data_IF_481897600262
#
_entry.id   IF_481897600262
#
_cell.length_a   1.000
_cell.length_b   1.000
_cell.length_c   1.000
_cell.angle_alpha   90.00
_cell.angle_beta   90.00
_cell.angle_gamma   90.00
#
_symmetry.space_group_name_H-M   'P 1'
#
loop_
_entity.id
_entity.type
_entity.pdbx_description
1 polymer ?
#
# COMPACT_ATOMS: atom_id res chain seq x y z
N UNK A 1 7.44 -19.32 -2.43
CA UNK A 1 8.64 -18.93 -2.86
C UNK A 1 9.54 -19.55 -2.15
N UNK A 2 10.27 -19.88 -3.36
CA UNK A 2 11.58 -21.00 -2.79
C UNK A 2 13.28 -20.42 -2.33
N UNK A 3 13.89 -20.73 -1.27
CA UNK A 3 15.14 -20.51 -0.77
C UNK A 3 15.81 -20.13 -1.87
N UNK A 4 15.98 -18.43 -1.70
CA UNK A 4 17.04 -17.98 -2.56
C UNK A 4 16.35 -17.14 -3.90
N UNK A 5 14.49 -17.33 -3.80
CA UNK A 5 14.23 -16.69 -4.32
C UNK A 5 14.29 -14.80 -4.39
N UNK A 6 14.65 -13.76 -5.14
CA UNK A 6 14.92 -12.87 -5.10
C UNK A 6 13.46 -11.83 -6.05
N UNK A 7 13.32 -11.07 -5.19
CA UNK A 7 12.44 -9.84 -5.94
C UNK A 7 13.03 -8.26 -5.92
N UNK A 8 12.87 -7.87 -6.50
CA UNK A 8 13.45 -6.75 -7.24
C UNK A 8 12.66 -5.43 -7.39
N UNK A 9 12.78 -4.31 -6.64
CA UNK A 9 11.70 -3.01 -7.01
C UNK A 9 12.53 -1.89 -7.03
N UNK A 10 12.53 -1.13 -8.35
CA UNK A 10 13.33 -0.35 -8.96
C UNK A 10 12.74 1.62 -7.99
N UNK A 11 12.76 2.29 -7.70
CA UNK A 11 12.18 3.50 -7.33
C UNK A 11 12.96 4.58 -8.23
N UNK A 12 12.32 5.13 -9.39
CA UNK A 12 12.72 6.31 -9.72
C UNK A 12 11.72 7.57 -9.95
N UNK A 13 12.88 8.97 -9.62
CA UNK A 13 12.12 9.93 -9.94
C UNK A 13 12.94 10.75 -11.05
N UNK A 14 12.67 11.76 -11.94
CA UNK A 14 13.60 11.85 -13.29
C UNK A 14 14.37 11.09 -13.76
N UNK A 15 15.41 10.38 -12.81
CA UNK A 15 16.29 9.49 -12.64
C UNK A 15 15.98 8.41 -11.51
N UNK A 16 16.88 6.97 -12.02
CA UNK A 16 16.89 5.67 -10.86
C UNK A 16 17.28 6.79 -9.61
N UNK A 17 16.99 6.02 -8.23
CA UNK A 17 16.98 6.53 -7.16
C UNK A 17 17.73 5.24 -6.21
N UNK A 18 16.78 4.61 -6.43
CA UNK A 18 17.53 3.07 -5.09
C UNK A 18 16.41 1.71 -6.45
N UNK A 19 17.03 0.28 -6.04
CA UNK A 19 16.47 -0.51 -6.31
C UNK A 19 16.91 -1.34 -4.58
N UNK A 20 15.35 -2.21 -4.06
CA UNK A 20 15.26 -3.02 -3.11
C UNK A 20 15.10 -4.22 -3.53
N UNK A 21 15.76 -4.63 -2.90
CA UNK A 21 15.54 -6.37 -2.85
C UNK A 21 15.34 -7.03 -1.66
N UNK A 22 14.34 -8.37 -1.84
CA UNK A 22 13.89 -8.79 -0.80
C UNK A 22 14.55 -10.31 -1.51
N UNK A 23 15.09 -11.03 -0.48
CA UNK A 23 15.67 -12.69 -0.57
C UNK A 23 15.26 -13.47 0.47
N UNK A 24 14.77 -14.22 -0.38
CA UNK A 24 13.98 -15.47 0.72
C UNK A 24 15.31 -16.74 1.04
N UNK A 25 15.40 -16.68 2.62
CA UNK A 25 16.85 -17.47 3.23
C UNK A 25 16.15 -18.36 3.50
N UNK A 26 16.94 -19.47 4.48
CA UNK A 26 16.90 -20.35 5.33
C UNK A 26 15.78 -20.41 6.35
N UNK A 27 16.39 -18.88 6.94
CA UNK A 27 15.86 -18.24 8.16
C UNK A 27 14.56 -17.50 8.45
N UNK A 28 14.00 -17.05 7.02
CA UNK A 28 13.83 -15.38 7.02
C UNK A 28 13.97 -15.24 5.80
N UNK A 29 14.24 -13.65 5.89
CA UNK A 29 13.75 -13.02 4.81
C UNK A 29 14.97 -11.68 4.90
N UNK A 30 16.13 -11.55 3.85
CA UNK A 30 16.96 -10.66 3.98
C UNK A 30 16.10 -9.24 2.96
N UNK A 31 16.37 -8.02 3.54
CA UNK A 31 16.50 -6.94 2.96
C UNK A 31 17.68 -6.08 2.91
N UNK A 32 17.43 -5.62 1.28
CA UNK A 32 18.95 -4.98 1.12
C UNK A 32 18.19 -3.80 0.14
N UNK A 33 18.86 -2.23 0.52
CA UNK A 33 18.56 -1.58 -1.26
C UNK A 33 20.18 -0.78 -1.63
N UNK A 34 20.10 -0.96 -2.36
CA UNK A 34 21.02 -0.48 -3.65
C UNK A 34 20.73 1.37 -4.05
N UNK A 35 21.59 1.91 -3.53
CA UNK A 35 21.37 3.44 -4.13
C UNK A 35 22.30 3.65 -5.65
N UNK A 36 21.51 4.16 -6.72
CA UNK A 36 22.02 4.97 -7.95
C UNK A 36 22.53 5.87 -7.94
N UNK A 37 23.88 5.28 -8.29
CA UNK A 37 25.24 6.52 -8.92
C UNK A 37 24.11 7.61 -9.28
N UNK A 38 24.90 8.96 -9.61
CA UNK A 38 23.90 10.48 -9.95
C UNK A 38 23.39 10.14 -11.50
N UNK A 39 24.95 9.38 -12.21
CA UNK A 39 24.59 9.27 -13.59
C UNK A 39 23.82 7.97 -13.96
N UNK A 40 22.82 7.15 -12.98
CA UNK A 40 22.49 6.01 -13.28
C UNK A 40 23.15 4.87 -13.98
N UNK A 41 24.41 4.80 -13.76
CA UNK A 41 25.43 3.55 -14.59
C UNK A 41 25.67 2.20 -13.45
N UNK A 42 25.91 3.00 -12.27
CA UNK A 42 26.14 1.71 -11.14
C UNK A 42 25.42 1.71 -9.85
N UNK A 43 25.33 1.13 -8.79
CA UNK A 43 24.15 1.26 -8.11
C UNK A 43 25.24 0.10 -6.70
N UNK A 44 25.31 1.33 -5.52
CA UNK A 44 26.14 1.00 -4.51
C UNK A 44 24.96 0.44 -3.02
N UNK A 45 25.16 -0.72 -2.51
CA UNK A 45 24.72 -1.23 -1.50
C UNK A 45 24.50 0.15 -0.45
N UNK A 46 23.49 0.43 0.09
CA UNK A 46 23.52 1.34 1.49
C UNK A 46 23.65 0.40 2.81
N UNK A 47 24.17 1.35 4.00
CA UNK A 47 24.14 1.01 5.10
C UNK A 47 23.06 0.27 5.43
N UNK A 48 22.75 -0.45 6.89
CA UNK A 48 21.73 -1.22 6.96
C UNK A 48 20.78 0.07 7.60
N UNK A 49 21.36 0.91 8.32
CA UNK A 49 20.41 2.03 8.67
C UNK A 49 19.75 2.89 7.25
N UNK A 50 20.09 3.10 6.14
CA UNK A 50 19.78 3.65 5.73
C UNK A 50 20.83 4.85 4.92
N UNK A 51 20.15 5.53 3.99
CA UNK A 51 20.40 7.08 4.04
C UNK A 51 19.90 8.11 4.63
N UNK A 52 19.34 8.21 5.77
CA UNK A 52 18.45 9.52 6.74
C UNK A 52 18.58 10.74 5.91
N UNK A 53 19.35 11.57 5.43
CA UNK A 53 19.98 12.63 4.86
C UNK A 53 19.40 12.43 3.40
N UNK A 54 19.08 11.40 2.99
CA UNK A 54 18.29 11.45 1.52
C UNK A 54 19.45 11.82 0.49
N UNK A 55 19.01 11.04 -1.05
CA UNK A 55 19.78 11.70 -1.95
C UNK A 55 19.14 12.53 -3.12
N UNK A 56 19.76 13.48 -3.63
CA UNK A 56 18.80 14.97 -4.46
C UNK A 56 17.99 14.47 -5.06
N UNK A 57 16.94 14.60 -5.29
CA UNK A 57 16.06 14.69 -6.45
C UNK A 57 15.78 15.06 -7.32
N UNK A 58 15.67 15.67 -9.03
CA UNK A 58 15.10 16.41 -9.54
C UNK A 58 14.38 17.22 -9.15
N UNK A 59 14.24 18.60 -9.47
CA UNK A 59 13.64 19.49 -9.15
C UNK A 59 13.29 20.10 -7.41
N UNK A 60 14.52 19.60 -6.57
CA UNK A 60 14.59 20.01 -5.22
C UNK A 60 13.89 19.28 -4.64
N UNK A 61 14.68 19.15 -2.87
CA UNK A 61 14.62 17.82 -2.52
C UNK A 61 15.55 16.99 -1.99
N UNK A 62 14.64 15.90 -1.41
CA UNK A 62 15.86 14.55 -1.02
C UNK A 62 14.87 13.22 -1.02
N UNK A 63 15.06 12.36 -1.81
CA UNK A 63 14.49 11.12 -1.48
C UNK A 63 15.63 10.01 -0.46
N UNK A 64 14.71 10.02 0.89
CA UNK A 64 15.36 9.24 2.30
C UNK A 64 15.19 7.77 1.85
N UNK A 65 16.22 6.89 1.57
CA UNK A 65 16.98 5.51 1.66
C UNK A 65 16.49 5.12 2.69
N UNK A 66 15.62 4.00 2.84
CA UNK A 66 15.34 3.21 4.21
C UNK A 66 16.29 2.23 4.42
N UNK A 67 16.45 2.14 5.91
CA UNK A 67 17.01 1.19 6.48
C UNK A 67 16.47 -0.05 6.22
N UNK A 68 17.21 -1.32 7.06
CA UNK A 68 16.78 -2.54 7.29
C UNK A 68 15.79 -2.39 7.82
N UNK A 69 15.86 -1.74 9.28
CA UNK A 69 14.39 -1.59 10.14
C UNK A 69 12.96 -1.39 9.36
N UNK A 70 13.20 -0.24 8.31
CA UNK A 70 12.23 0.21 7.62
C UNK A 70 11.77 -0.62 6.88
N UNK A 71 12.86 -1.48 6.40
CA UNK A 71 11.92 -2.44 5.60
C UNK A 71 11.50 -3.80 6.46
N UNK A 72 11.44 -4.13 7.57
CA UNK A 72 10.80 -4.80 8.45
C UNK A 72 9.71 -4.39 8.84
N UNK A 73 9.99 -2.96 9.00
CA UNK A 73 8.67 -2.29 9.88
C UNK A 73 7.52 -2.62 8.92
N UNK A 74 7.17 -2.64 7.37
CA UNK A 74 6.23 -2.36 6.22
C UNK A 74 5.94 -4.36 5.92
N UNK A 75 7.30 -5.08 6.00
CA UNK A 75 7.03 -6.04 5.32
C UNK A 75 7.29 -7.62 6.60
N UNK A 76 7.28 -7.01 7.29
CA UNK A 76 6.76 -8.18 8.70
C UNK A 76 5.36 -7.83 9.73
N UNK A 77 4.87 -7.00 8.63
CA UNK A 77 3.78 -6.31 9.61
C UNK A 77 2.67 -7.87 8.85
N UNK A 78 2.62 -8.53 7.87
CA UNK A 78 1.67 -9.52 7.64
C UNK A 78 2.20 -10.35 7.51
N UNK A 79 1.34 -12.01 7.60
CA UNK A 79 2.20 -13.34 7.11
C UNK A 79 2.91 -13.18 5.75
N UNK A 80 2.51 -12.96 4.72
CA UNK A 80 3.77 -12.73 3.44
C UNK A 80 3.88 -11.35 3.45
N UNK A 81 5.52 -11.45 3.66
CA UNK A 81 6.09 -9.93 3.51
C UNK A 81 6.51 -9.75 2.13
N UNK A 82 5.91 -10.40 0.69
CA UNK A 82 5.87 -10.07 -0.26
C UNK A 82 4.64 -9.11 -0.89
N UNK A 83 5.08 -7.66 -0.21
CA UNK A 83 4.39 -6.99 -0.70
C UNK A 83 4.12 -6.42 -2.08
N UNK A 84 2.28 -6.11 -2.79
CA UNK A 84 2.13 -6.61 -4.33
C UNK A 84 2.12 -7.66 -4.58
N UNK A 85 2.34 -8.68 -4.19
CA UNK A 85 1.72 -9.70 -4.87
C UNK A 85 0.59 -10.59 -4.17
N UNK A 86 -0.25 -9.72 -4.16
CA UNK A 86 -1.84 -10.38 -3.45
C UNK A 86 -2.31 -10.36 -4.62
N UNK A 87 -3.23 -11.86 -4.80
CA UNK A 87 -4.35 -11.75 -6.11
C UNK A 87 -5.44 -10.21 -6.21
N UNK A 88 -5.47 -9.63 -5.33
CA UNK A 88 -6.29 -8.56 -5.53
C UNK A 88 -5.83 -7.57 -6.07
N UNK A 89 -4.33 -7.66 -5.62
CA UNK A 89 -3.58 -6.31 -6.51
C UNK A 89 -2.62 -6.91 -8.14
N UNK A 90 -2.61 -8.25 -8.22
CA UNK A 90 -2.27 -8.64 -9.37
C UNK A 90 -3.57 -9.16 -10.34
N UNK A 91 -4.79 -8.31 -10.10
CA UNK A 91 -6.25 -8.46 -10.55
C UNK A 91 -5.80 -7.81 -12.11
N UNK A 92 -6.70 -7.97 -13.17
CA UNK A 92 -6.64 -7.46 -14.15
C UNK A 92 -7.69 -6.69 -14.42
N UNK A 93 -9.26 -6.81 -13.70
CA UNK A 93 -9.69 -6.35 -12.90
C UNK A 93 -10.11 -4.73 -12.29
N UNK A 94 -9.21 -3.51 -12.75
CA UNK A 94 -9.29 -2.62 -12.05
C UNK A 94 -10.71 -1.18 -12.31
N UNK A 95 -10.69 -0.77 -11.10
CA UNK A 95 -12.04 -0.09 -11.42
C UNK A 95 -11.30 1.30 -12.07
N UNK A 96 -12.30 1.67 -13.15
CA UNK A 96 -11.90 3.37 -13.66
C UNK A 96 -11.34 3.95 -12.88
N UNK A 97 -11.92 4.43 -11.53
CA UNK A 97 -11.30 5.47 -10.26
C UNK A 97 -10.47 5.18 -10.10
N UNK A 98 -9.54 3.78 -10.15
CA UNK A 98 -8.61 3.65 -8.91
C UNK A 98 -7.39 4.81 -9.63
N UNK A 99 -6.09 4.71 -8.37
CA UNK A 99 -5.14 5.52 -8.47
C UNK A 99 -3.99 4.40 -9.92
N UNK A 100 -3.45 5.60 -10.96
CA UNK A 100 -3.00 5.15 -11.52
C UNK A 100 -3.33 3.26 -12.55
N UNK A 101 -4.77 3.50 -12.61
CA UNK A 101 -5.26 2.64 -13.61
C UNK A 101 -4.67 2.58 -14.83
N UNK A 102 -4.23 3.98 -15.39
CA UNK A 102 -4.42 4.14 -16.60
C UNK A 102 -2.33 4.22 -16.28
N UNK A 103 -1.65 3.44 -16.44
CA UNK A 103 -0.16 3.48 -16.53
C UNK A 103 -0.13 2.64 -17.77
N UNK A 104 0.49 3.66 -18.59
CA UNK A 104 1.06 2.67 -19.81
C UNK A 104 1.86 1.70 -20.16
N UNK A 105 2.08 0.55 -18.82
CA UNK A 105 3.42 0.35 -19.07
C UNK A 105 2.27 -1.07 -18.59
N UNK A 106 3.16 -2.44 -19.35
CA UNK A 106 2.72 -3.26 -19.47
C UNK A 106 2.58 -4.24 -18.26
N UNK A 107 1.53 -3.87 -17.29
CA UNK A 107 1.42 -4.57 -16.27
C UNK A 107 1.12 -5.91 -16.23
N UNK A 108 1.68 -6.53 -15.21
CA UNK A 108 1.78 -7.98 -15.40
C UNK A 108 0.90 -8.81 -14.38
N UNK A 109 -0.70 -9.17 -14.88
CA UNK A 109 -1.59 -10.08 -14.01
C UNK A 109 -1.69 -10.99 -13.60
N UNK A 110 -2.27 -11.98 -12.66
CA UNK A 110 -2.43 -13.03 -12.81
C UNK A 110 -2.51 -13.77 -13.74
N UNK A 111 -2.98 -14.03 -14.33
CA UNK A 111 -3.09 -14.69 -15.85
C UNK A 111 -1.95 -14.31 -16.99
N UNK A 112 -1.22 -13.52 -16.66
CA UNK A 112 0.21 -13.69 -17.34
C UNK A 112 1.32 -14.32 -16.50
N UNK A 113 1.13 -14.06 -15.13
CA UNK A 113 2.33 -14.99 -14.26
C UNK A 113 2.06 -16.54 -14.54
N UNK A 114 0.63 -16.98 -14.63
CA UNK A 114 -0.04 -18.80 -15.01
C UNK A 114 0.91 -18.50 -16.19
N UNK A 115 0.32 -17.74 -16.83
CA UNK A 115 0.77 -18.29 -18.67
C UNK A 115 2.47 -17.83 -19.16
N UNK A 116 3.40 -17.45 -17.95
CA UNK A 116 4.44 -17.64 -17.88
C UNK A 116 5.39 -18.37 -16.82
N UNK A 117 4.73 -19.67 -16.49
CA UNK A 117 4.93 -20.42 -15.08
C UNK A 117 5.51 -19.68 -14.18
N UNK A 118 5.81 -18.30 -13.96
CA UNK A 118 5.73 -17.74 -13.05
C UNK A 118 4.73 -18.21 -11.19
N UNK A 119 3.34 -18.36 -11.57
CA UNK A 119 2.94 -18.64 -10.48
C UNK A 119 2.09 -20.43 -10.70
N UNK A 120 2.47 -20.93 -10.00
CA UNK A 120 1.71 -22.35 -9.85
C UNK A 120 0.77 -22.38 -8.58
N UNK A 121 -0.39 -23.66 -8.58
CA UNK A 121 -1.37 -23.93 -7.85
C UNK A 121 -2.16 -22.50 -7.31
N UNK A 122 -2.74 -21.91 -9.01
CA UNK A 122 -3.76 -21.26 -8.67
C UNK A 122 -4.98 -21.50 -8.72
N UNK A 123 -5.97 -21.19 -7.90
CA UNK A 123 -7.57 -22.06 -7.72
C UNK A 123 -7.68 -21.70 -9.16
N UNK A 124 -8.76 -22.57 -9.48
CA UNK A 124 -9.47 -22.38 -10.96
C UNK A 124 -10.50 -21.51 -11.07
N UNK A 125 -11.21 -21.09 -10.26
CA UNK A 125 -12.08 -19.61 -9.86
C UNK A 125 -11.01 -18.94 -9.85
N UNK A 126 -10.00 -18.71 -9.38
CA UNK A 126 -9.37 -17.28 -10.19
C UNK A 126 -8.74 -17.19 -11.03
N UNK A 127 -8.38 -17.99 -11.79
CA UNK A 127 -8.20 -18.05 -13.12
C UNK A 127 -9.03 -17.41 -13.95
N UNK A 128 -10.08 -17.86 -13.77
CA UNK A 128 -11.61 -17.79 -14.43
C UNK A 128 -12.17 -16.36 -14.51
N UNK A 129 -12.14 -16.15 -13.22
CA UNK A 129 -12.39 -14.40 -12.73
C UNK A 129 -11.85 -13.85 -11.98
N UNK A 130 -11.09 -12.65 -13.05
CA UNK A 130 -10.38 -11.74 -11.81
C UNK A 130 -11.07 -11.36 -10.65
N UNK A 131 -10.10 -11.33 -9.73
CA UNK A 131 -10.77 -11.40 -8.52
C UNK A 131 -10.69 -9.68 -7.89
N UNK A 132 -11.82 -9.58 -7.16
CA UNK A 132 -12.19 -8.10 -6.73
C UNK A 132 -12.81 -7.99 -5.48
N UNK A 133 -12.12 -7.05 -4.81
CA UNK A 133 -13.25 -6.57 -3.35
C UNK A 133 -14.65 -6.22 -3.37
N UNK A 134 -15.00 -7.69 -2.35
CA UNK A 134 -16.68 -7.91 -2.41
C UNK A 134 -17.65 -6.86 -2.35
N UNK A 135 -17.67 -5.34 -2.45
CA UNK A 135 -18.86 -4.37 -2.63
C UNK A 135 -18.99 -3.91 -4.21
N UNK A 136 -20.32 -3.31 -4.29
CA UNK A 136 -20.54 -3.20 -5.45
C UNK A 136 -20.67 -1.78 -5.89
N UNK A 137 -20.39 -0.38 -5.07
CA UNK A 137 -19.90 0.58 -5.42
C UNK A 137 -18.37 0.37 -5.70
N UNK A 138 -18.16 1.24 -6.91
CA UNK A 138 -16.92 1.01 -7.74
C UNK A 138 -15.92 1.96 -7.05
N UNK A 139 -16.03 3.19 -6.11
CA UNK A 139 -15.69 4.48 -5.91
C UNK A 139 -14.76 3.60 -4.57
N UNK A 140 -16.22 3.05 -3.94
CA UNK A 140 -15.46 2.12 -2.33
C UNK A 140 -14.67 1.00 -2.77
N UNK A 141 -15.23 0.12 -4.07
CA UNK A 141 -13.69 -0.90 -4.51
C UNK A 141 -12.54 -0.17 -4.61
N UNK A 142 -12.51 0.54 -5.43
CA UNK A 142 -10.87 1.21 -5.45
C UNK A 142 -10.55 2.10 -4.56
N UNK A 143 -10.99 2.75 -3.43
CA UNK A 143 -11.01 3.00 -1.87
C UNK A 143 -9.95 2.12 -1.38
N UNK A 144 -10.75 1.25 -1.19
CA UNK A 144 -10.47 -0.29 -0.24
C UNK A 144 -9.31 -0.89 -0.48
N UNK A 145 -9.24 -0.92 -2.25
CA UNK A 145 -8.50 -1.06 -2.98
C UNK A 145 -7.15 -0.64 -3.01
N UNK A 146 -6.71 0.83 -2.66
CA UNK A 146 -5.54 1.44 -2.38
C UNK A 146 -5.31 1.54 -0.42
N UNK A 147 -6.48 1.66 -0.23
CA UNK A 147 -5.96 1.24 1.56
C UNK A 147 -5.33 0.39 2.36
N UNK A 148 -5.81 -1.42 1.22
CA UNK A 148 -5.65 -2.56 1.64
C UNK A 148 -4.05 -2.44 1.19
N UNK A 149 -3.71 -1.92 -0.10
CA UNK A 149 -2.31 -1.65 -0.38
C UNK A 149 -1.21 -1.21 -0.04
N UNK A 150 -1.53 -0.02 0.64
CA UNK A 150 -0.76 1.32 0.90
C UNK A 150 -0.65 1.28 2.34
N UNK A 151 -2.11 0.76 3.03
CA UNK A 151 -2.23 1.12 4.63
C UNK A 151 -2.22 0.03 5.66
N UNK A 152 -2.93 -1.47 4.30
CA UNK A 152 -3.56 -2.56 5.31
C UNK A 152 -2.19 -3.45 5.33
N UNK A 153 -1.26 -3.10 5.03
CA UNK A 153 -0.18 -3.76 5.08
C UNK A 153 0.62 -3.43 6.72
N UNK A 154 0.55 -2.77 7.49
CA UNK A 154 1.00 -2.06 8.98
C UNK A 154 -0.42 -2.20 9.74
N UNK A 155 -1.91 -1.78 8.99
CA UNK A 155 -3.19 -1.51 9.68
C UNK A 155 -4.08 -2.47 9.64
N UNK A 156 -3.85 -3.83 10.12
CA UNK A 156 -4.07 -5.13 9.93
C UNK A 156 -4.68 -5.97 11.62
N UNK A 157 -5.31 -6.66 11.61
CA UNK A 157 -5.53 -7.38 12.85
C UNK A 157 -4.23 -8.28 13.25
N UNK A 158 -3.11 -8.78 12.48
CA UNK A 158 -2.31 -9.43 12.28
C UNK A 158 -0.46 -9.10 12.88
N UNK A 159 -0.74 -7.61 12.36
CA UNK A 159 0.18 -6.90 12.63
C UNK A 159 0.82 -6.13 13.46
N UNK A 160 2.22 -5.62 13.72
CA UNK A 160 2.11 -4.80 15.09
C UNK A 160 1.39 -3.54 15.30
N UNK A 161 0.52 -3.25 14.30
CA UNK A 161 -0.41 -2.03 14.99
C UNK A 161 -2.08 -3.18 15.34
N UNK A 162 -1.84 -4.07 15.04
CA UNK A 162 -2.99 -4.63 16.24
C UNK A 162 -4.08 -4.07 17.05
N UNK A 163 -2.92 -3.73 17.75
CA UNK A 163 -3.75 -2.58 19.22
C UNK A 163 -4.24 -1.39 19.09
N UNK A 164 -4.03 -0.97 17.37
CA UNK A 164 -4.51 0.34 17.04
C UNK A 164 -6.45 0.07 16.84
N UNK A 165 -6.43 -1.32 16.39
CA UNK A 165 -8.38 -1.76 16.18
C UNK A 165 -8.12 -1.29 14.71
N UNK A 166 -7.46 -0.26 13.74
CA UNK A 166 -8.24 -0.13 12.17
C UNK A 166 -7.41 -1.36 11.74
N UNK A 167 -8.16 -1.96 10.81
CA UNK A 167 -8.46 -3.26 9.77
C UNK A 167 -8.36 -2.63 8.69
N UNK A 168 -8.03 -2.09 7.28
CA UNK A 168 -7.47 -2.21 6.22
C UNK A 168 -7.17 -2.92 4.92
N UNK A 169 -7.23 -4.32 5.58
CA UNK A 169 -6.66 -5.56 5.11
C UNK A 169 -7.39 -6.32 4.37
N UNK A 170 -8.01 -6.49 3.01
CA UNK A 170 -8.66 -7.63 2.35
C UNK A 170 -8.62 -8.60 2.00
N UNK A 171 -8.99 -9.78 2.61
CA UNK A 171 -9.36 -11.06 1.90
C UNK A 171 -9.93 -11.64 1.07
N UNK A 172 -9.83 -12.50 -0.42
CA UNK A 172 -10.79 -12.67 -1.09
C UNK A 172 -11.46 -14.32 -0.43
N UNK A 173 -10.44 -14.54 0.94
CA UNK A 173 -11.29 -15.92 1.58
C UNK A 173 -12.31 -15.65 2.68
N UNK A 174 -12.37 -14.07 3.19
CA UNK A 174 -13.35 -13.70 3.55
C UNK A 174 -14.73 -12.55 2.90
N UNK A 175 -14.46 -12.52 1.81
CA UNK A 175 -15.24 -11.92 0.75
C UNK A 175 -16.08 -10.85 1.22
N UNK A 176 -16.76 -10.39 1.61
CA UNK A 176 -17.70 -9.61 2.23
C UNK A 176 -17.29 -9.40 3.51
N UNK A 177 -16.90 -10.40 4.20
CA UNK A 177 -16.84 -9.72 5.87
C UNK A 177 -15.21 -8.92 5.83
N UNK A 178 -14.92 -9.31 5.07
CA UNK A 178 -13.57 -8.49 4.79
C UNK A 178 -13.83 -6.22 4.94
N UNK A 179 -14.88 -6.63 4.04
CA UNK A 179 -15.31 -5.09 3.61
C UNK A 179 -15.99 -4.30 4.80
N UNK A 180 -16.68 -5.61 5.76
CA UNK A 180 -17.79 -5.20 6.45
C UNK A 180 -16.03 -4.69 8.03
N UNK A 181 -15.48 -5.84 8.22
CA UNK A 181 -14.95 -5.29 9.48
C UNK A 181 -13.91 -3.92 8.95
N UNK A 182 -13.50 -3.69 7.60
CA UNK A 182 -12.81 -2.10 7.15
C UNK A 182 -13.86 -1.04 7.73
N UNK A 183 -14.99 -1.54 7.24
CA UNK A 183 -16.45 -0.36 7.71
C UNK A 183 -16.07 -0.36 9.35
N UNK A 184 -16.32 -1.52 9.92
CA UNK A 184 -16.43 -1.49 10.91
C UNK A 184 -15.26 -0.73 12.29
N UNK A 185 -14.42 -0.76 11.77
CA UNK A 185 -12.80 -0.39 12.19
C UNK A 185 -12.80 0.85 12.19
N UNK A 186 -13.61 1.74 10.80
CA UNK A 186 -12.79 2.62 10.07
C UNK A 186 -14.09 3.59 10.12
N UNK A 187 -15.00 3.58 10.09
CA UNK A 187 -16.46 4.49 10.11
C UNK A 187 -16.55 4.79 11.49
N UNK A 188 -17.05 6.47 11.51
CA UNK A 188 -17.39 6.63 12.83
C UNK A 188 -16.66 6.11 13.91
N UNK A 189 -16.01 5.65 13.69
CA UNK A 189 -15.00 5.31 15.20
C UNK A 189 -13.49 6.36 15.54
N UNK A 190 -13.80 6.89 16.71
CA UNK A 190 -12.78 7.63 17.41
C UNK A 190 -11.29 7.59 17.37
N UNK A 191 -10.41 8.30 16.64
CA UNK A 191 -9.05 7.76 16.41
C UNK A 191 -8.60 8.02 17.90
N UNK A 192 -7.60 6.89 17.63
CA UNK A 192 -6.65 7.05 19.24
C UNK A 192 -5.75 8.15 18.95
N UNK A 193 -4.92 8.79 17.92
CA UNK A 193 -4.78 10.47 17.92
C UNK A 193 -5.18 11.13 16.73
N UNK A 194 -6.15 12.18 17.14
CA UNK A 194 -6.86 13.02 16.62
C UNK A 194 -6.26 13.97 16.02
N UNK A 195 -6.52 14.33 14.89
CA UNK A 195 -5.64 15.82 14.11
C UNK A 195 -5.79 16.56 13.94
N UNK A 196 -5.77 17.50 14.86
CA UNK A 196 -6.79 19.45 14.67
C UNK A 196 -7.79 18.96 15.55
N UNK A 197 -9.11 19.18 14.41
CA UNK A 197 -10.42 19.02 14.45
C UNK A 197 -10.54 17.58 14.11
N UNK A 198 -10.15 17.07 13.34
CA UNK A 198 -10.29 15.72 12.86
C UNK A 198 -10.28 14.50 13.78
N UNK A 199 -11.79 13.68 14.94
CA UNK A 199 -11.52 12.55 15.67
C UNK A 199 -11.53 11.78 15.17
N UNK A 200 -12.62 11.50 14.11
CA UNK A 200 -13.02 10.11 13.81
C UNK A 200 -11.82 9.65 12.50
N UNK A 201 -12.00 8.34 12.52
CA UNK A 201 -10.62 7.76 11.78
C UNK A 201 -11.14 7.78 9.71
N UNK A 202 -12.34 7.82 9.89
CA UNK A 202 -13.42 8.23 8.72
C UNK A 202 -14.74 8.90 9.40
N UNK A 203 -15.03 10.02 9.14
CA UNK A 203 -16.15 10.92 9.27
C UNK A 203 -17.27 10.58 8.09
N UNK A 204 -17.76 9.95 8.12
CA UNK A 204 -19.09 9.57 6.57
C UNK A 204 -19.48 11.20 6.32
N UNK A 205 -19.15 11.74 5.52
CA UNK A 205 -19.49 12.26 4.40
C UNK A 205 -18.60 13.57 4.82
N UNK A 206 -17.42 13.88 5.48
CA UNK A 206 -16.48 14.70 5.90
C UNK A 206 -15.57 14.28 5.96
N UNK A 207 -14.66 14.41 4.38
CA UNK A 207 -13.13 13.94 4.30
C UNK A 207 -12.36 14.80 5.62
N UNK A 208 -12.49 16.57 5.33
CA UNK A 208 -12.03 17.28 6.33
C UNK A 208 -11.67 16.99 7.63
N UNK A 209 -12.90 16.17 8.48
CA UNK A 209 -13.08 15.83 9.85
C UNK A 209 -12.74 14.07 9.76
N UNK A 210 -12.00 13.37 8.62
CA UNK A 210 -11.21 12.62 8.80
C UNK A 210 -9.80 12.18 8.97
N UNK A 211 -9.44 11.72 10.10
CA UNK A 211 -8.19 11.69 10.32
C UNK A 211 -6.94 10.66 9.38
N UNK A 212 -7.92 9.56 8.70
CA UNK A 212 -7.02 8.65 7.64
C UNK A 212 -7.05 9.92 6.73
N UNK A 213 -7.59 10.67 6.07
CA UNK A 213 -7.89 11.49 4.81
C UNK A 213 -6.37 12.18 5.74
N UNK A 214 -6.77 13.10 6.47
CA UNK A 214 -6.12 14.42 7.02
C UNK A 214 -4.04 13.90 7.14
N UNK A 215 -3.94 12.86 7.22
CA UNK A 215 -3.00 12.29 7.61
C UNK A 215 -2.15 11.59 6.01
N UNK A 216 -2.62 11.01 5.52
CA UNK A 216 -2.76 11.12 4.15
C UNK A 216 -2.19 12.08 2.94
N UNK A 217 -2.41 13.45 3.38
CA UNK A 217 -2.13 14.90 3.25
C UNK A 217 -1.21 15.47 4.19
N UNK A 218 -0.68 14.78 4.88
CA UNK A 218 0.55 15.56 5.86
C UNK A 218 1.39 14.76 5.47
N UNK A 219 2.86 15.87 5.42
CA UNK A 219 3.98 15.63 5.75
C UNK A 219 5.14 15.72 6.90
N UNK A 220 3.99 16.89 7.66
CA UNK A 220 4.88 16.31 9.08
C UNK A 220 5.24 14.86 9.71
N UNK A 221 6.70 14.45 9.93
CA UNK A 221 6.68 13.48 10.80
C UNK A 221 5.83 12.38 11.45
N UNK A 222 5.37 13.46 12.22
CA UNK A 222 4.18 12.97 13.14
C UNK A 222 3.51 12.47 12.79
N UNK A 223 2.67 13.09 12.06
CA UNK A 223 0.84 12.91 11.63
C UNK A 223 0.68 12.60 9.78
N UNK A 224 2.02 12.46 9.13
CA UNK A 224 2.15 11.71 7.99
C UNK A 224 1.45 10.32 7.72
N UNK A 225 0.93 9.69 7.24
CA UNK A 225 0.62 8.28 7.20
C UNK A 225 0.54 7.76 4.70
N UNK A 226 1.59 6.80 5.10
CA UNK A 226 2.95 6.42 5.29
C UNK A 226 3.91 7.18 6.20
N UNK A 227 4.29 6.24 7.03
CA UNK A 227 4.74 7.20 8.05
C UNK A 227 6.75 7.28 7.66
N UNK A 228 6.68 6.38 6.36
CA UNK A 228 7.88 6.06 5.41
C UNK A 228 8.12 5.75 4.04
N UNK A 229 8.98 6.06 3.61
CA UNK A 229 8.79 6.16 2.07
C UNK A 229 8.33 6.78 0.82
N UNK A 230 7.47 8.01 1.78
CA UNK A 230 6.16 8.85 0.61
C UNK A 230 7.12 10.17 1.39
N UNK A 231 7.88 10.90 0.27
CA UNK A 231 8.14 12.57 0.13
C UNK A 231 7.00 13.32 -0.38
N UNK A 232 5.78 12.99 -1.45
CA UNK A 232 5.13 13.61 -1.39
C UNK A 232 3.62 13.20 -1.19
N UNK A 233 1.93 13.74 -1.03
CA UNK A 233 0.92 13.31 -1.04
C UNK A 233 0.61 12.38 -2.53
N UNK A 234 0.08 11.59 -2.93
CA UNK A 234 -0.98 11.20 -3.48
C UNK A 234 -1.65 11.52 -3.69
N UNK A 235 -1.83 12.58 -4.84
CA UNK A 235 -2.79 13.68 -4.87
C UNK A 235 -3.91 12.69 -5.79
N UNK A 236 -4.34 11.66 -6.62
CA UNK A 236 -4.89 10.84 -7.02
C UNK A 236 -5.88 10.14 -5.67
N UNK A 237 -5.06 9.38 -4.90
CA UNK A 237 -5.64 8.65 -4.08
C UNK A 237 -6.23 9.75 -3.19
N UNK A 238 -6.32 11.05 -2.83
CA UNK A 238 -6.41 11.71 -1.63
C UNK A 238 -7.76 12.09 -2.39
N UNK A 239 -7.83 12.45 -4.12
CA UNK A 239 -9.15 12.63 -5.23
C UNK A 239 -10.48 11.62 -4.54
N UNK A 240 -9.69 9.87 -4.65
CA UNK A 240 -10.58 8.95 -4.72
C UNK A 240 -11.16 8.76 -2.86
N UNK A 241 -10.60 9.06 -2.12
CA UNK A 241 -10.43 8.11 -0.45
C UNK A 241 -11.89 9.67 -0.50
N UNK A 242 -11.01 11.12 -0.59
CA UNK A 242 -12.33 12.16 -0.64
C UNK A 242 -13.74 11.79 -1.42
N UNK A 243 -13.78 11.23 -2.60
CA UNK A 243 -14.84 10.82 -3.27
C UNK A 243 -15.90 9.41 -2.19
N UNK A 244 -15.01 9.05 -2.04
CA UNK A 244 -15.28 7.93 -1.46
C UNK A 244 -16.10 7.96 -0.08
N UNK A 245 -15.31 9.02 0.86
CA UNK A 245 -15.87 9.35 2.37
C UNK A 245 -16.99 10.26 1.60
N UNK A 246 -17.27 11.46 0.66
CA UNK A 246 -18.56 12.01 0.71
C UNK A 246 -19.05 10.99 0.47
N UNK A 247 -19.38 10.09 0.04
CA UNK A 247 -20.40 9.06 -1.29
C UNK A 247 -20.99 8.47 0.53
N UNK A 248 -20.54 7.91 1.42
CA UNK A 248 -21.17 7.36 2.90
C UNK A 248 -21.91 8.47 3.67
N UNK A 249 -22.32 9.75 3.16
CA UNK A 249 -22.96 10.50 3.35
C UNK A 249 -24.36 10.24 3.54
N UNK A 250 -24.48 9.60 2.50
CA UNK A 250 -26.11 9.06 2.26
C UNK A 250 -26.30 7.46 2.93
N UNK A 251 -25.18 7.19 3.40
CA UNK A 251 -25.60 5.80 3.96
C UNK A 251 -25.76 5.99 5.68
N UNK A 252 -25.97 7.09 6.16
CA UNK A 252 -26.37 7.48 7.54
C UNK A 252 -27.70 7.46 7.75
N UNK A 253 -28.72 7.68 6.81
CA UNK A 253 -30.37 7.16 7.00
C UNK A 253 -30.82 6.25 6.32
N UNK A 254 -30.82 5.10 7.56
CA UNK A 254 -31.74 3.73 6.90
C UNK A 254 -32.90 4.04 6.36
#
# INVERSE_FOLDING_TARGET
>A
MCIRDRLWKEFSLGRRLETRMLERTRSGWRFATYVWTEDGTDAVLAPPEGVRGGVPVAGGGRWVIPGTADCRACHEGQPNPVLGFTALQLSSDRDPGAPHARTAHAEMHLEDLVARGLLRGLSPSLAATPPRIATTSADERAALGYLHSNCGICHNRHGPLAGVGLDLLQSLSEGPASVERTRASALAVRALRPLGEAEMRVDPGKPEHSVLFRRMGARDPLDQMPPLGTEKPDGEALALVERWIHSLADRRNP
#
